data_IF_329093543106
#
_entry.id   IF_329093543106
#
_cell.length_a   1.000
_cell.length_b   1.000
_cell.length_c   1.000
_cell.angle_alpha   90.00
_cell.angle_beta   90.00
_cell.angle_gamma   90.00
#
_symmetry.space_group_name_H-M   'P 1'
#
loop_
_entity.id
_entity.type
_entity.pdbx_description
1 polymer ?
#
# COMPACT_ATOMS: atom_id res chain seq x y z
N UNK A 1 6.25 20.87 3.92
CA UNK A 1 5.74 19.49 3.56
C UNK A 1 4.39 18.92 4.36
N UNK A 2 3.73 19.42 3.30
CA UNK A 2 2.08 18.85 4.15
C UNK A 2 2.11 17.38 3.71
N UNK A 3 2.10 16.03 5.04
CA UNK A 3 2.49 14.79 4.80
C UNK A 3 0.84 14.28 4.23
N UNK A 4 1.38 13.90 3.17
CA UNK A 4 -0.13 13.41 2.48
C UNK A 4 -0.05 12.07 2.69
N UNK A 5 -0.98 11.58 3.35
CA UNK A 5 -1.64 9.84 3.52
C UNK A 5 -2.26 9.80 2.90
N UNK A 6 -2.09 7.95 2.00
CA UNK A 6 -2.60 7.71 0.85
C UNK A 6 -3.23 6.19 1.74
N UNK A 7 -4.67 6.18 1.53
CA UNK A 7 -5.26 4.54 1.69
C UNK A 7 -4.24 3.49 0.66
N UNK A 8 -4.54 2.35 1.17
CA UNK A 8 -4.11 1.60 0.92
C UNK A 8 -3.79 1.11 -0.50
N UNK A 9 -5.10 1.50 -0.81
CA UNK A 9 -5.64 1.04 -2.28
C UNK A 9 -4.78 2.21 -3.51
N UNK A 10 -4.37 3.32 -2.77
CA UNK A 10 -3.62 4.33 -3.49
C UNK A 10 -1.98 4.30 -3.83
N UNK A 11 -1.55 3.04 -2.86
CA UNK A 11 -0.31 2.74 -2.31
C UNK A 11 0.16 2.12 -3.71
N UNK A 12 1.23 2.48 -4.45
CA UNK A 12 2.08 1.59 -5.22
C UNK A 12 2.91 0.91 -4.53
N UNK A 13 2.84 -0.20 -4.13
CA UNK A 13 3.39 -1.10 -3.03
C UNK A 13 4.46 -1.38 -3.48
N UNK A 14 5.63 -2.01 -3.62
CA UNK A 14 6.39 -2.91 -3.18
C UNK A 14 7.11 -3.20 -4.93
N UNK A 15 6.47 -2.40 -5.92
CA UNK A 15 6.99 -1.88 -7.22
C UNK A 15 8.43 -1.90 -7.83
N UNK A 16 8.65 -1.15 -7.00
CA UNK A 16 10.36 -0.59 -6.98
C UNK A 16 11.30 -2.07 -7.28
N UNK A 17 10.92 -3.04 -6.35
CA UNK A 17 11.64 -3.99 -6.09
C UNK A 17 11.27 -4.94 -7.05
N UNK A 18 9.82 -4.88 -8.05
CA UNK A 18 10.04 -5.63 -9.66
C UNK A 18 10.75 -4.62 -10.67
N UNK A 19 10.77 -3.67 -10.51
CA UNK A 19 11.38 -2.95 -11.91
C UNK A 19 13.10 -3.59 -11.47
N UNK A 20 14.00 -3.91 -10.30
CA UNK A 20 14.66 -3.68 -10.44
C UNK A 20 14.92 -5.26 -10.74
N UNK A 21 13.87 -6.05 -10.11
CA UNK A 21 13.88 -7.72 -10.51
C UNK A 21 13.87 -8.05 -11.95
N UNK A 22 13.17 -6.86 -13.20
CA UNK A 22 13.06 -6.94 -14.41
C UNK A 22 14.01 -6.73 -14.74
N UNK A 23 14.77 -5.56 -14.53
CA UNK A 23 16.00 -5.18 -14.71
C UNK A 23 17.41 -6.16 -14.82
N UNK A 24 17.45 -6.42 -13.74
CA UNK A 24 18.61 -7.80 -13.31
C UNK A 24 17.63 -9.13 -13.81
N UNK A 25 17.27 -9.64 -14.41
CA UNK A 25 16.44 -10.34 -15.16
C UNK A 25 17.04 -10.47 -16.71
N UNK A 26 16.20 -9.07 -16.97
CA UNK A 26 16.81 -9.01 -19.06
C UNK A 26 17.98 -9.00 -18.58
N UNK A 27 19.30 -8.51 -17.89
CA UNK A 27 20.33 -8.09 -18.57
C UNK A 27 21.30 -9.39 -18.02
N UNK A 28 21.09 -10.00 -16.93
CA UNK A 28 21.05 -11.64 -17.02
C UNK A 28 21.22 -12.54 -18.14
N UNK A 29 20.19 -12.35 -18.93
CA UNK A 29 19.59 -12.78 -19.74
C UNK A 29 20.52 -12.63 -21.42
N UNK A 30 20.56 -10.95 -21.13
CA UNK A 30 21.30 -10.29 -22.20
C UNK A 30 22.68 -11.06 -22.49
N UNK A 31 22.82 -11.20 -21.08
CA UNK A 31 24.88 -11.67 -20.85
C UNK A 31 25.06 -12.68 -21.13
N UNK A 32 23.95 -14.08 -20.87
CA UNK A 32 23.75 -15.12 -21.12
C UNK A 32 24.12 -15.26 -23.04
N UNK A 33 22.73 -14.54 -23.77
CA UNK A 33 22.75 -14.58 -25.44
C UNK A 33 24.11 -13.87 -25.44
N UNK A 34 24.78 -13.08 -25.18
CA UNK A 34 25.87 -12.56 -25.65
C UNK A 34 26.83 -13.50 -25.46
N UNK A 35 27.12 -14.15 -24.16
CA UNK A 35 28.04 -15.52 -24.30
C UNK A 35 27.99 -16.70 -24.59
N UNK A 36 26.79 -17.17 -24.85
CA UNK A 36 26.25 -18.24 -25.41
C UNK A 36 25.83 -18.66 -26.23
N UNK A 37 25.32 -17.38 -26.76
CA UNK A 37 24.37 -17.69 -28.29
C UNK A 37 22.59 -17.95 -27.52
N UNK A 38 22.06 -18.00 -28.62
CA UNK A 38 20.51 -18.11 -28.57
C UNK A 38 19.72 -19.17 -28.35
N UNK A 39 19.29 -19.50 -27.09
CA UNK A 39 19.13 -21.21 -27.22
C UNK A 39 17.16 -20.78 -26.75
N UNK A 40 16.93 -22.01 -27.22
CA UNK A 40 14.90 -22.26 -27.27
C UNK A 40 14.76 -22.08 -25.43
N UNK A 41 15.77 -22.49 -24.77
CA UNK A 41 15.28 -22.28 -23.29
C UNK A 41 15.30 -20.67 -23.04
N UNK A 42 15.91 -20.06 -23.74
CA UNK A 42 15.82 -18.78 -22.87
C UNK A 42 14.38 -17.72 -23.63
N UNK A 43 13.63 -18.54 -24.58
CA UNK A 43 12.73 -18.00 -24.73
C UNK A 43 11.58 -18.11 -23.84
N UNK A 44 11.72 -19.56 -23.48
CA UNK A 44 10.56 -19.58 -21.89
C UNK A 44 10.91 -18.19 -20.90
N UNK A 45 12.62 -18.27 -21.33
CA UNK A 45 12.94 -17.13 -19.60
C UNK A 45 12.17 -15.64 -20.09
N UNK A 46 12.53 -15.39 -20.68
CA UNK A 46 11.93 -14.58 -21.51
C UNK A 46 10.06 -14.10 -21.56
N UNK A 47 9.66 -15.05 -21.80
CA UNK A 47 8.24 -14.93 -21.83
C UNK A 47 8.18 -14.76 -20.10
N UNK A 48 8.42 -15.83 -19.20
CA UNK A 48 9.04 -16.03 -17.92
C UNK A 48 8.19 -14.35 -17.23
N UNK A 49 9.92 -13.73 -17.97
CA UNK A 49 9.78 -12.17 -17.24
C UNK A 49 9.01 -11.17 -17.64
N UNK A 50 8.06 -11.56 -18.57
CA UNK A 50 6.65 -10.66 -18.86
C UNK A 50 5.58 -10.55 -17.76
N UNK A 51 5.83 -11.78 -16.83
CA UNK A 51 4.81 -11.75 -15.84
C UNK A 51 5.14 -10.76 -14.73
N UNK A 52 6.45 -10.76 -14.39
CA UNK A 52 6.50 -9.61 -13.27
C UNK A 52 6.41 -7.94 -13.99
N UNK A 53 6.41 -8.28 -15.57
CA UNK A 53 6.67 -6.63 -15.63
C UNK A 53 4.48 -6.52 -15.54
N UNK A 54 3.94 -7.31 -16.31
CA UNK A 54 2.38 -7.68 -15.98
C UNK A 54 2.26 -6.91 -14.65
N UNK A 55 2.63 -7.51 -13.69
CA UNK A 55 1.93 -7.08 -12.33
C UNK A 55 2.28 -5.84 -11.77
N UNK A 56 3.54 -5.16 -12.39
CA UNK A 56 4.13 -4.30 -11.49
C UNK A 56 3.33 -3.21 -12.77
N UNK A 57 3.16 -3.26 -13.76
CA UNK A 57 2.03 -2.44 -14.75
C UNK A 57 0.68 -2.74 -14.18
N UNK A 58 0.06 -3.41 -13.75
CA UNK A 58 -1.35 -3.37 -13.13
C UNK A 58 -1.79 -3.35 -11.81
N UNK A 59 -0.22 -3.54 -10.75
CA UNK A 59 -0.67 -2.43 -9.60
C UNK A 59 -0.54 -0.86 -9.65
N UNK A 60 0.03 -0.43 -10.69
CA UNK A 60 0.88 1.11 -11.02
C UNK A 60 -0.70 1.35 -11.78
N UNK A 61 -1.11 1.04 -12.31
CA UNK A 61 -2.61 1.07 -13.17
C UNK A 61 -3.78 1.47 -12.05
N UNK A 62 -3.79 0.49 -11.65
CA UNK A 62 -4.68 0.44 -9.76
C UNK A 62 -4.39 1.42 -9.27
N UNK A 63 -3.22 1.97 -9.03
CA UNK A 63 -2.90 3.31 -8.09
C UNK A 63 -3.26 4.47 -8.44
N UNK A 64 -3.04 4.39 -9.70
CA UNK A 64 -2.96 5.62 -10.30
C UNK A 64 -5.09 5.64 -10.81
N UNK A 65 -5.49 4.90 -10.91
CA UNK A 65 -7.13 5.20 -10.95
C UNK A 65 -7.44 5.85 -9.50
N UNK A 66 -7.16 4.71 -8.59
CA UNK A 66 -7.77 5.20 -7.41
C UNK A 66 -7.29 6.91 -6.77
N UNK A 67 -5.73 6.99 -7.15
CA UNK A 67 -5.73 8.52 -6.95
C UNK A 67 -6.01 9.29 -8.05
N UNK A 68 -6.49 9.08 -9.27
CA UNK A 68 -7.68 9.59 -10.07
C UNK A 68 -8.90 10.11 -9.31
N UNK A 69 -9.63 8.63 -8.99
CA UNK A 69 -10.98 9.17 -8.28
C UNK A 69 -11.15 9.93 -7.39
N UNK A 70 -10.07 10.16 -6.22
CA UNK A 70 -9.41 10.94 -4.93
C UNK A 70 -9.98 12.33 -5.50
N UNK A 71 -8.43 12.97 -6.48
CA UNK A 71 -8.77 14.05 -7.41
C UNK A 71 -9.81 14.46 -7.58
N UNK A 72 -10.59 13.53 -8.31
CA UNK A 72 -11.88 13.95 -9.08
C UNK A 72 -12.95 14.29 -8.12
N UNK A 73 -12.65 13.04 -6.57
CA UNK A 73 -13.79 13.77 -5.70
C UNK A 73 -13.61 14.80 -4.93
N UNK A 74 -12.10 15.04 -5.31
CA UNK A 74 -11.63 16.48 -4.36
C UNK A 74 -11.95 17.71 -4.96
N UNK A 75 -11.91 17.75 -6.12
CA UNK A 75 -12.28 19.01 -7.37
C UNK A 75 -13.69 19.29 -7.44
N UNK A 76 -14.62 17.92 -7.43
CA UNK A 76 -15.83 18.05 -8.01
C UNK A 76 -17.06 17.49 -6.72
N UNK A 77 -16.09 16.95 -5.75
CA UNK A 77 -17.30 16.21 -4.85
C UNK A 77 -17.70 17.47 -3.76
N UNK A 78 -18.30 16.61 -3.01
CA UNK A 78 -18.73 17.51 -1.39
C UNK A 78 -18.08 17.49 -0.47
N UNK A 79 -17.16 18.78 -0.12
CA UNK A 79 -16.52 19.05 0.96
C UNK A 79 -17.16 19.21 2.37
N UNK A 80 -17.10 18.73 3.38
CA UNK A 80 -17.72 18.64 5.21
C UNK A 80 -16.39 18.38 5.97
N UNK A 81 -16.64 19.58 7.35
CA UNK A 81 -15.84 19.07 7.91
C UNK A 81 -16.11 17.78 8.93
N UNK A 82 -15.22 16.93 9.50
CA UNK A 82 -15.66 15.52 10.05
C UNK A 82 -14.73 15.26 11.55
N UNK A 83 -15.37 14.57 12.29
CA UNK A 83 -14.45 14.46 13.46
C UNK A 83 -14.48 13.04 13.78
N UNK A 84 -13.03 12.48 13.52
CA UNK A 84 -13.01 11.15 14.16
C UNK A 84 -12.97 10.86 15.13
N UNK A 85 -14.25 9.70 15.34
CA UNK A 85 -14.84 9.59 16.42
C UNK A 85 -14.27 8.10 17.59
N UNK A 86 -13.64 6.99 16.19
CA UNK A 86 -13.00 5.41 16.92
C UNK A 86 -12.11 5.12 15.21
N UNK A 87 -11.12 4.13 15.49
CA UNK A 87 -10.44 3.35 14.48
C UNK A 87 -10.36 2.26 14.66
N UNK A 88 -10.89 1.62 13.60
CA UNK A 88 -11.71 -0.23 13.78
C UNK A 88 -10.14 -0.50 12.70
N UNK A 89 -9.67 -1.78 13.33
CA UNK A 89 -8.23 -2.38 12.85
C UNK A 89 -9.04 -3.86 12.25
N UNK A 90 -9.19 -3.68 11.02
CA UNK A 90 -9.36 -4.73 10.18
C UNK A 90 -7.84 -5.87 10.16
N UNK A 91 -7.92 -7.08 10.19
CA UNK A 91 -6.74 -8.12 9.88
C UNK A 91 -7.26 -9.14 8.86
N UNK A 92 -6.97 -8.72 7.01
CA UNK A 92 -7.64 -9.63 6.29
C UNK A 92 -6.66 -10.34 6.05
N UNK A 93 -7.50 -11.91 6.03
CA UNK A 93 -6.58 -13.18 5.52
C UNK A 93 -6.45 -13.44 3.94
N UNK A 94 -4.39 -13.56 4.09
CA UNK A 94 -4.23 -14.36 2.79
C UNK A 94 -3.54 -15.68 2.92
N UNK A 95 -3.90 -16.47 1.99
CA UNK A 95 -3.15 -17.97 2.07
C UNK A 95 -1.82 -17.48 1.34
N UNK A 96 -0.35 -17.80 1.60
CA UNK A 96 0.94 -17.67 1.28
C UNK A 96 1.69 -18.78 1.24
N UNK A 97 1.93 -19.36 -0.17
CA UNK A 97 3.30 -20.09 -0.27
C UNK A 97 2.79 -21.55 -0.63
N UNK A 98 3.62 -22.62 -0.86
CA UNK A 98 3.28 -23.92 -0.88
C UNK A 98 2.45 -24.76 0.03
N UNK A 99 2.71 -24.23 1.18
CA UNK A 99 2.16 -24.84 2.46
C UNK A 99 0.59 -24.18 3.45
N UNK A 100 -0.06 -23.17 2.42
CA UNK A 100 -0.88 -22.97 2.86
C UNK A 100 -1.20 -22.08 4.13
N UNK A 101 0.14 -20.99 4.31
CA UNK A 101 0.01 -20.45 5.80
C UNK A 101 -0.73 -19.78 5.19
N UNK A 102 -1.75 -19.05 6.44
CA UNK A 102 -2.59 -18.23 6.87
C UNK A 102 -1.58 -17.08 7.15
N UNK A 103 -1.88 -15.79 6.26
CA UNK A 103 -1.25 -14.52 6.91
C UNK A 103 -2.40 -13.78 6.93
N UNK A 104 -2.15 -12.46 7.35
CA UNK A 104 -3.06 -11.03 7.75
C UNK A 104 -2.33 -9.71 7.01
N UNK A 105 -3.34 -9.37 6.42
CA UNK A 105 -2.61 -7.79 6.01
C UNK A 105 -3.46 -6.72 7.32
N UNK A 106 -2.65 -5.90 7.82
CA UNK A 106 -3.37 -4.81 8.93
C UNK A 106 -4.27 -4.02 7.80
N UNK A 107 -5.15 -3.31 8.46
CA UNK A 107 -5.39 -2.13 7.64
C UNK A 107 -6.59 -1.15 9.09
N UNK A 108 -6.37 0.30 9.13
CA UNK A 108 -6.67 0.73 9.95
C UNK A 108 -7.90 1.63 9.12
N UNK A 109 -8.98 1.61 9.26
CA UNK A 109 -10.25 2.12 9.16
C UNK A 109 -10.52 3.13 10.32
N UNK A 110 -11.08 4.77 9.57
CA UNK A 110 -11.24 6.00 10.83
C UNK A 110 -12.75 5.52 10.47
N UNK A 111 -13.59 5.69 11.77
CA UNK A 111 -14.78 6.41 11.76
C UNK A 111 -14.85 7.80 12.13
N UNK A 112 -15.43 8.67 10.98
CA UNK A 112 -15.43 9.95 11.08
C UNK A 112 -17.09 10.40 11.48
N UNK A 113 -17.59 11.23 12.17
CA UNK A 113 -18.67 12.06 12.79
C UNK A 113 -18.72 12.92 11.42
N UNK A 114 -19.62 13.09 10.93
CA UNK A 114 -20.61 13.97 10.00
C UNK A 114 -21.74 15.13 10.51
N UNK A 115 -21.69 16.18 10.83
CA UNK A 115 -22.64 16.65 11.39
C UNK A 115 -23.41 17.91 10.06
N UNK A 116 -24.64 17.91 9.32
CA UNK A 116 -25.12 18.04 8.53
C UNK A 116 -25.36 19.58 9.09
N UNK A 117 -24.85 20.82 8.26
CA UNK A 117 -25.31 22.42 8.83
C UNK A 117 -26.37 22.51 8.99
N UNK A 118 -27.32 21.65 7.73
CA UNK A 118 -28.65 22.00 7.64
C UNK A 118 -29.62 21.37 8.86
N UNK A 119 -29.14 20.21 8.96
CA UNK A 119 -30.11 19.65 9.85
C UNK A 119 -29.86 19.28 11.03
N UNK A 120 -28.67 19.40 11.08
CA UNK A 120 -27.80 19.07 12.95
C UNK A 120 -27.42 17.34 12.94
N UNK A 121 -28.15 16.84 11.54
CA UNK A 121 -28.19 15.12 11.74
C UNK A 121 -26.19 14.99 11.68
N UNK A 122 -26.18 13.99 12.59
CA UNK A 122 -25.10 13.09 12.63
C UNK A 122 -24.89 11.82 12.00
N UNK A 123 -23.99 11.40 11.11
CA UNK A 123 -23.77 10.37 10.39
C UNK A 123 -22.46 9.74 10.39
N UNK A 124 -22.13 8.97 10.70
CA UNK A 124 -21.19 8.22 10.67
C UNK A 124 -20.75 7.62 9.52
N UNK A 125 -19.48 7.45 8.88
CA UNK A 125 -18.67 7.42 7.40
C UNK A 125 -17.53 6.83 8.22
N UNK A 126 -17.12 5.75 7.43
CA UNK A 126 -16.20 4.88 7.58
C UNK A 126 -14.82 5.59 5.99
N UNK A 127 -13.97 5.57 6.65
CA UNK A 127 -12.75 5.95 5.29
C UNK A 127 -12.16 4.82 4.72
N UNK A 128 -11.71 5.12 3.72
CA UNK A 128 -10.75 3.57 2.95
C UNK A 128 -9.29 2.65 4.46
N UNK A 129 -9.61 1.57 3.79
CA UNK A 129 -8.31 0.80 4.84
C UNK A 129 -6.80 1.56 4.61
N UNK A 130 -5.99 2.25 5.71
CA UNK A 130 -4.54 2.36 5.42
C UNK A 130 -3.96 1.52 6.27
N UNK A 131 -2.62 1.08 5.92
CA UNK A 131 -1.56 0.31 6.27
C UNK A 131 -1.02 0.59 7.35
N UNK A 132 -0.98 1.77 7.78
CA UNK A 132 -0.39 2.40 9.19
C UNK A 132 -1.37 3.22 9.77
N UNK A 133 -1.15 2.70 11.06
CA UNK A 133 -1.97 3.51 12.31
C UNK A 133 -1.88 4.81 12.57
N UNK A 134 -2.64 5.39 11.28
CA UNK A 134 -2.93 7.16 11.29
C UNK A 134 -2.98 8.00 12.76
N UNK A 135 -3.85 7.23 13.35
CA UNK A 135 -4.32 8.08 14.43
C UNK A 135 -3.34 8.62 15.73
N UNK A 136 -2.06 7.91 15.70
CA UNK A 136 -0.84 7.71 16.37
C UNK A 136 -0.33 9.05 16.11
N UNK A 137 -0.15 9.69 15.01
CA UNK A 137 0.15 11.17 14.12
C UNK A 137 -0.41 11.73 14.09
N UNK A 138 -1.96 12.18 15.17
CA UNK A 138 -2.84 13.65 14.73
C UNK A 138 -2.74 13.97 16.03
N UNK A 139 -2.65 15.52 15.74
CA UNK A 139 -2.75 16.34 16.89
C UNK A 139 -4.32 17.07 16.90
N UNK A 140 -4.91 16.61 16.14
CA UNK A 140 -6.45 17.07 15.92
C UNK A 140 -7.14 15.91 15.54
N UNK A 141 -8.42 15.70 16.19
CA UNK A 141 -9.36 14.96 15.68
C UNK A 141 -10.46 15.44 14.17
N UNK A 142 -9.98 16.35 13.95
CA UNK A 142 -10.79 17.04 13.20
C UNK A 142 -10.16 16.70 11.43
N UNK A 143 -10.87 16.35 10.70
CA UNK A 143 -10.45 15.99 8.97
C UNK A 143 -11.40 16.50 8.40
N UNK A 144 -11.01 16.97 7.06
CA UNK A 144 -11.92 17.77 5.77
C UNK A 144 -12.19 16.11 5.22
N UNK A 145 -13.74 15.79 4.66
CA UNK A 145 -13.92 14.77 3.97
C UNK A 145 -14.77 15.31 2.48
N UNK A 146 -14.13 14.87 1.82
CA UNK A 146 -14.93 14.57 0.14
C UNK A 146 -15.61 13.73 0.09
N UNK A 147 -16.72 13.96 -0.08
CA UNK A 147 -17.60 13.04 -0.85
C UNK A 147 -17.76 13.28 -2.31
N UNK A 148 -17.60 12.14 -2.94
CA UNK A 148 -17.36 11.28 -4.61
C UNK A 148 -19.18 12.14 -4.75
N UNK A 149 -19.57 12.49 -6.27
CA UNK A 149 -20.43 13.16 -6.64
C UNK A 149 -21.64 11.93 -6.43
N UNK A 150 -21.46 10.81 -6.55
CA UNK A 150 -22.21 9.53 -6.22
C UNK A 150 -22.33 9.22 -4.88
N UNK A 151 -22.31 9.73 -3.70
CA UNK A 151 -22.23 9.95 -2.37
C UNK A 151 -21.99 8.82 -1.62
N UNK A 152 -21.07 7.77 -2.39
CA UNK A 152 -20.81 6.26 -1.74
C UNK A 152 -18.64 6.19 -1.34
N UNK A 153 -18.53 7.17 -1.96
CA UNK A 153 -16.93 7.25 -1.93
C UNK A 153 -16.83 8.39 -0.95
N UNK A 154 -15.79 8.21 0.45
CA UNK A 154 -15.62 9.14 1.12
C UNK A 154 -13.96 9.52 1.11
N UNK A 155 -13.18 10.55 1.04
CA UNK A 155 -11.92 10.59 0.91
C UNK A 155 -11.90 11.43 2.23
N UNK A 156 -10.79 11.16 2.82
CA UNK A 156 -10.16 11.82 4.20
C UNK A 156 -9.31 12.61 3.66
N UNK A 157 -9.07 14.45 3.72
CA UNK A 157 -7.58 14.92 3.74
C UNK A 157 -7.59 16.07 4.35
N UNK A 158 -6.38 16.65 4.51
CA UNK A 158 -6.67 17.90 5.54
C UNK A 158 -6.41 17.26 6.84
N UNK A 159 -5.53 16.28 7.21
CA UNK A 159 -5.35 15.81 8.91
C UNK A 159 -4.61 16.74 9.14
N UNK A 160 -4.51 16.98 10.61
CA UNK A 160 -3.90 17.76 11.23
C UNK A 160 -2.79 16.87 12.06
N UNK A 161 -1.48 16.76 12.02
CA UNK A 161 -0.34 15.92 12.28
C UNK A 161 0.66 16.87 13.20
N UNK A 162 0.92 15.81 14.22
CA UNK A 162 1.57 15.99 15.73
C UNK A 162 3.26 16.73 14.70
N UNK A 163 3.72 18.02 15.18
CA UNK A 163 4.84 18.44 14.64
C UNK A 163 5.94 17.03 15.20
N UNK A 164 5.96 17.08 16.46
CA UNK A 164 7.07 15.47 17.22
C UNK A 164 6.08 14.39 17.67
N UNK A 165 7.00 13.29 17.38
CA UNK A 165 6.18 12.15 17.85
C UNK A 165 5.82 12.01 19.37
N UNK A 166 6.29 13.14 20.15
CA UNK A 166 6.14 13.07 22.02
C UNK A 166 5.51 14.15 21.90
N UNK A 167 4.87 15.10 21.19
CA UNK A 167 3.53 16.14 20.80
C UNK A 167 2.10 15.22 21.77
N UNK A 168 1.36 15.90 22.62
CA UNK A 168 0.19 15.20 23.14
C UNK A 168 -0.58 15.30 21.98
N UNK A 169 -1.20 13.90 21.54
CA UNK A 169 -2.29 13.98 20.32
C UNK A 169 -3.53 14.08 20.70
N UNK A 170 -4.60 14.06 19.80
CA UNK A 170 -5.82 14.01 19.95
C UNK A 170 -6.90 12.62 20.54
N UNK A 171 -5.75 11.90 20.30
CA UNK A 171 -6.36 10.41 21.32
C UNK A 171 -5.37 9.90 22.10
N UNK A 172 -4.73 10.37 22.83
CA UNK A 172 -3.92 10.03 23.68
C UNK A 172 -4.69 9.99 25.19
N UNK A 173 -5.43 10.61 25.37
CA UNK A 173 -6.06 10.79 26.23
C UNK A 173 -6.85 9.81 26.74
N UNK A 174 -7.51 9.00 25.23
CA UNK A 174 -8.73 7.92 25.12
C UNK A 174 -8.10 7.47 23.91
N UNK A 175 -7.27 5.91 24.58
CA UNK A 175 -7.00 4.93 23.80
C UNK A 175 -8.10 3.96 23.33
N UNK A 176 -7.97 4.52 21.96
CA UNK A 176 -9.42 3.60 20.76
C UNK A 176 -9.04 2.32 20.82
N UNK A 177 -10.14 1.64 21.58
CA UNK A 177 -10.06 0.37 21.67
C UNK A 177 -9.18 -0.13 20.17
N UNK A 178 -8.37 -1.09 20.05
CA UNK A 178 -8.83 -1.46 19.08
C UNK A 178 -9.21 -3.15 19.20
N UNK A 179 -10.52 -3.38 18.45
CA UNK A 179 -10.37 -4.84 17.76
C UNK A 179 -9.69 -5.45 17.39
N UNK A 180 -9.11 -6.45 18.58
CA UNK A 180 -7.55 -7.20 17.94
C UNK A 180 -8.19 -8.63 17.47
N UNK A 181 -7.59 -8.20 16.62
CA UNK A 181 -7.02 -9.89 15.46
C UNK A 181 -5.57 -9.88 15.41
N UNK A 182 -5.48 -11.36 16.06
CA UNK A 182 -3.62 -11.45 16.21
C UNK A 182 -2.91 -11.39 15.15
N UNK A 183 -1.66 -11.14 15.35
CA UNK A 183 -0.45 -10.90 14.67
C UNK A 183 0.44 -11.85 14.03
N UNK A 184 1.28 -11.81 13.04
CA UNK A 184 2.43 -12.12 12.74
C UNK A 184 3.34 -11.83 11.41
N UNK A 185 4.42 -11.96 11.20
CA UNK A 185 5.37 -10.92 10.70
C UNK A 185 5.90 -11.27 9.60
N UNK A 186 6.10 -10.60 8.35
CA UNK A 186 6.08 -10.56 6.98
C UNK A 186 7.90 -10.55 6.32
N UNK A 187 8.70 -11.40 7.05
CA UNK A 187 9.92 -11.51 6.51
C UNK A 187 10.78 -12.10 5.50
N UNK A 188 9.79 -13.77 4.92
CA UNK A 188 9.71 -14.40 3.71
C UNK A 188 10.28 -14.34 2.60
N UNK A 189 9.25 -13.25 1.67
CA UNK A 189 9.65 -12.89 0.49
C UNK A 189 10.72 -12.06 0.10
N UNK A 190 10.75 -11.26 0.93
CA UNK A 190 12.60 -10.66 0.70
C UNK A 190 13.85 -11.68 1.04
N UNK A 191 13.47 -12.65 2.23
CA UNK A 191 14.34 -13.73 2.12
C UNK A 191 14.32 -14.44 0.85
N UNK A 192 13.77 -14.77 0.34
CA UNK A 192 13.40 -15.79 -1.12
C UNK A 192 13.84 -14.70 -1.88
N UNK A 193 13.82 -13.69 -2.02
CA UNK A 193 14.13 -12.48 -2.96
C UNK A 193 16.16 -12.44 -2.76
N UNK A 194 16.24 -12.53 -1.39
CA UNK A 194 17.93 -11.94 -1.44
C UNK A 194 18.27 -13.68 -2.01
N UNK A 195 18.11 -14.60 -1.43
CA UNK A 195 18.31 -15.96 -1.86
C UNK A 195 18.76 -16.08 -3.49
N UNK A 196 17.85 -15.67 -4.88
CA UNK A 196 17.73 -15.83 -5.71
C UNK A 196 18.71 -14.57 -6.25
N UNK A 197 18.75 -13.32 -5.58
CA UNK A 197 19.77 -12.79 -6.55
C UNK A 197 21.13 -12.85 -5.95
N UNK A 198 21.56 -13.58 -4.32
CA UNK A 198 22.38 -14.08 -4.01
C UNK A 198 22.80 -15.15 -5.28
N UNK A 199 21.98 -16.18 -5.80
CA UNK A 199 22.12 -17.53 -6.52
C UNK A 199 22.66 -16.31 -8.15
N UNK A 200 21.37 -15.55 -8.47
CA UNK A 200 22.19 -14.76 -9.77
C UNK A 200 23.60 -14.09 -9.87
N UNK A 201 23.77 -13.60 -8.71
CA UNK A 201 25.40 -13.01 -8.60
C UNK A 201 26.38 -14.20 -8.34
N UNK A 202 26.03 -14.95 -7.63
CA UNK A 202 27.11 -15.94 -7.32
C UNK A 202 27.42 -16.73 -9.12
N UNK A 203 26.38 -17.12 -9.68
CA UNK A 203 26.08 -17.55 -11.13
C UNK A 203 27.21 -16.68 -11.96
N UNK A 204 26.88 -15.32 -11.83
CA UNK A 204 27.55 -13.99 -12.58
C UNK A 204 29.10 -14.09 -13.00
N UNK A 205 29.61 -14.59 -11.32
CA UNK A 205 30.81 -14.71 -10.86
C UNK A 205 31.38 -16.10 -11.05
N UNK A 206 30.78 -17.06 -11.28
CA UNK A 206 31.68 -18.32 -11.57
C UNK A 206 31.67 -18.42 -12.97
N UNK A 207 30.70 -18.02 -13.87
CA UNK A 207 31.12 -17.99 -15.00
C UNK A 207 32.39 -17.13 -15.45
N UNK A 208 33.19 -16.51 -14.99
CA UNK A 208 34.47 -15.84 -15.18
C UNK A 208 35.67 -16.46 -15.13
N UNK A 209 35.82 -17.57 -14.52
CA UNK A 209 36.70 -18.71 -14.12
C UNK A 209 36.86 -19.74 -14.85
N UNK A 210 36.26 -20.19 -16.10
CA UNK A 210 36.32 -21.32 -16.85
C UNK A 210 36.79 -20.86 -18.45
#
# INVERSE_FOLDING_TARGET
MKRKIRPAEEEIGNVSFLFLFVILWYSGLAASIMASGFYITQLLFLAAGLLPIHTAVTMIRRAFFYRKQREDAIAYGHSQLGRIQSVLRQDVPYYSGKHHTLRYHRYYYLDVELVDPATGVTNIIRSQGYRKPIHRYLAADTVRVYTDRSGWKHYLEEFQFKAHRNDPGAFDDRPMEFDETAAGNGRFVQIIFAVIVILMILNMFSGWGN
#
